data_IF_350544532483
#
_entry.id   IF_350544532483
#
_cell.length_a   1.000
_cell.length_b   1.000
_cell.length_c   1.000
_cell.angle_alpha   90.00
_cell.angle_beta   90.00
_cell.angle_gamma   90.00
#
_symmetry.space_group_name_H-M   'P 1'
#
loop_
_entity.id
_entity.type
_entity.pdbx_description
1 polymer ?
#
# COMPACT_ATOMS: atom_id res chain seq x y z
N UNK A 1 0.20 -22.31 -8.35
CA UNK A 1 -0.24 -22.19 -7.13
C UNK A 1 -1.42 -23.84 -7.47
N UNK A 2 -1.72 -24.64 -6.43
CA UNK A 2 -2.47 -25.18 -6.20
C UNK A 2 -3.55 -25.29 -4.90
N UNK A 3 -4.93 -25.92 -5.53
CA UNK A 3 -5.45 -25.69 -4.08
C UNK A 3 -6.27 -26.95 -3.89
N UNK A 4 -6.22 -27.65 -2.84
CA UNK A 4 -6.94 -28.83 -2.29
C UNK A 4 -8.00 -28.66 -1.07
N UNK A 5 -9.00 -29.50 -1.51
CA UNK A 5 -10.01 -29.47 -0.60
C UNK A 5 -9.35 -31.22 0.24
N UNK A 6 -9.33 -31.13 1.47
CA UNK A 6 -8.75 -32.26 2.24
C UNK A 6 -10.25 -32.85 2.97
N UNK A 7 -10.38 -34.39 2.15
CA UNK A 7 -11.46 -35.10 2.68
C UNK A 7 -11.20 -35.74 4.01
N UNK A 8 -12.16 -36.08 5.12
CA UNK A 8 -12.22 -37.14 6.56
C UNK A 8 -10.50 -37.66 5.91
N UNK A 9 -10.69 -38.13 5.44
CA UNK A 9 -9.63 -39.76 5.74
C UNK A 9 -8.60 -39.27 4.92
N UNK A 10 -8.09 -38.26 4.63
CA UNK A 10 -7.19 -37.33 4.14
C UNK A 10 -6.68 -37.29 2.55
N UNK A 11 -7.35 -37.61 1.94
CA UNK A 11 -7.64 -37.65 0.78
C UNK A 11 -7.43 -36.40 -0.22
N UNK A 12 -7.07 -35.49 -1.17
CA UNK A 12 -6.69 -34.55 -1.54
C UNK A 12 -7.80 -34.33 -2.70
N UNK A 13 -8.27 -33.52 -3.01
CA UNK A 13 -9.50 -33.41 -4.22
C UNK A 13 -9.13 -31.70 -5.05
N UNK A 14 -8.32 -31.86 -5.75
CA UNK A 14 -8.08 -30.36 -6.52
C UNK A 14 -9.41 -29.75 -6.32
N UNK A 15 -9.19 -28.23 -6.09
CA UNK A 15 -10.40 -27.55 -6.74
C UNK A 15 -9.80 -26.09 -7.08
N UNK A 16 -10.77 -25.42 -7.47
CA UNK A 16 -10.44 -24.47 -8.59
C UNK A 16 -10.67 -22.37 -7.54
N UNK A 17 -11.89 -23.35 -6.77
CA UNK A 17 -12.07 -22.30 -6.13
C UNK A 17 -12.13 -22.30 -4.71
N UNK A 18 -12.55 -21.40 -3.41
CA UNK A 18 -12.61 -21.78 -1.91
C UNK A 18 -13.62 -21.47 -1.33
N UNK A 19 -14.29 -21.63 -0.65
CA UNK A 19 -15.40 -21.31 0.05
C UNK A 19 -15.59 -21.24 1.23
N UNK A 20 -14.45 -21.61 1.88
CA UNK A 20 -13.98 -21.47 3.15
C UNK A 20 -15.36 -21.48 4.14
N UNK A 21 -15.70 -23.21 4.22
CA UNK A 21 -16.41 -22.93 5.03
C UNK A 21 -16.01 -23.85 6.84
N UNK A 22 -16.69 -23.33 7.58
CA UNK A 22 -16.16 -23.78 8.77
C UNK A 22 -15.76 -25.36 9.42
N UNK A 23 -16.43 -26.10 8.61
CA UNK A 23 -16.27 -27.67 8.99
C UNK A 23 -15.31 -28.41 8.02
N UNK A 24 -14.67 -27.51 7.32
CA UNK A 24 -13.80 -27.93 6.10
C UNK A 24 -12.14 -27.66 6.29
N UNK A 25 -11.08 -28.46 5.90
CA UNK A 25 -9.93 -28.05 5.94
C UNK A 25 -9.43 -28.38 4.21
N UNK A 26 -8.42 -27.01 4.13
CA UNK A 26 -7.85 -26.83 2.46
C UNK A 26 -6.32 -26.73 2.92
N UNK A 27 -5.54 -27.58 1.52
CA UNK A 27 -4.34 -27.07 1.15
C UNK A 27 -3.91 -26.43 0.39
N UNK A 28 -2.68 -25.03 0.68
CA UNK A 28 -2.93 -23.93 -0.55
C UNK A 28 -1.10 -24.66 -0.58
N UNK A 29 -0.98 -24.77 -1.93
CA UNK A 29 0.49 -25.04 -2.64
C UNK A 29 0.86 -23.32 -3.81
N UNK A 30 2.11 -23.28 -2.61
CA UNK A 30 2.53 -21.99 -3.51
C UNK A 30 4.06 -22.40 -3.67
N UNK A 31 4.18 -23.28 -4.06
CA UNK A 31 5.19 -24.31 -4.45
C UNK A 31 6.36 -24.19 -3.74
N UNK A 32 7.07 -23.05 -3.05
CA UNK A 32 7.74 -22.82 -1.60
C UNK A 32 6.67 -23.05 -0.11
N UNK A 33 5.92 -22.87 0.10
CA UNK A 33 5.20 -23.03 1.34
C UNK A 33 3.63 -23.86 0.93
N UNK A 34 3.27 -24.41 1.68
CA UNK A 34 2.03 -25.17 1.78
C UNK A 34 1.42 -24.78 3.00
N UNK A 35 0.59 -24.15 2.62
CA UNK A 35 -0.59 -23.68 3.67
C UNK A 35 -1.69 -24.47 4.14
N UNK A 36 -1.73 -24.96 5.26
CA UNK A 36 -2.68 -25.72 5.85
C UNK A 36 -3.83 -24.76 6.46
N UNK A 37 -4.79 -24.39 5.86
CA UNK A 37 -6.05 -23.97 6.46
C UNK A 37 -7.30 -25.12 7.14
N UNK A 38 -7.61 -24.78 8.47
CA UNK A 38 -8.43 -25.59 9.26
C UNK A 38 -9.65 -24.77 9.74
N UNK A 39 -10.54 -25.08 9.18
CA UNK A 39 -11.95 -24.43 10.18
C UNK A 39 -12.64 -24.60 11.55
N UNK A 40 -13.03 -23.30 11.95
CA UNK A 40 -13.27 -23.54 13.36
C UNK A 40 -13.97 -24.95 13.73
N UNK A 41 -15.04 -25.50 12.87
CA UNK A 41 -16.06 -26.52 13.54
C UNK A 41 -15.80 -28.21 13.08
N UNK A 42 -13.76 -27.66 12.31
CA UNK A 42 -13.82 -28.97 12.11
C UNK A 42 -13.15 -30.20 12.92
N UNK A 43 -13.73 -31.90 13.38
CA UNK A 43 -12.92 -32.34 13.80
C UNK A 43 -11.47 -32.66 14.01
N UNK A 44 -11.35 -32.94 15.32
CA UNK A 44 -9.51 -33.10 15.70
C UNK A 44 -8.62 -34.53 14.54
N UNK A 45 -9.68 -35.21 14.59
CA UNK A 45 -9.62 -36.45 13.68
C UNK A 45 -9.21 -36.07 12.21
N UNK A 46 -9.91 -34.87 11.45
CA UNK A 46 -9.83 -34.35 10.58
C UNK A 46 -8.59 -33.56 10.52
N UNK A 47 -8.02 -32.73 11.09
CA UNK A 47 -7.28 -31.75 11.63
C UNK A 47 -5.88 -32.81 11.39
N UNK A 48 -5.51 -33.77 12.04
CA UNK A 48 -4.87 -34.50 11.95
C UNK A 48 -4.60 -35.36 10.45
N UNK A 49 -5.55 -35.68 10.10
CA UNK A 49 -5.83 -35.63 8.65
C UNK A 49 -5.09 -34.93 7.47
N UNK A 50 -5.51 -33.77 7.52
CA UNK A 50 -4.97 -32.75 6.86
C UNK A 50 -3.39 -32.66 7.11
N UNK A 51 -3.29 -32.71 7.98
CA UNK A 51 -1.60 -32.27 8.49
C UNK A 51 -0.62 -33.53 7.69
N UNK A 52 -1.05 -34.66 8.12
CA UNK A 52 -0.65 -35.86 7.69
C UNK A 52 -0.70 -35.77 5.75
N UNK A 53 -1.42 -35.35 5.19
CA UNK A 53 -1.65 -35.29 3.69
C UNK A 53 -1.09 -34.15 3.31
N UNK A 54 -1.10 -32.99 4.20
CA UNK A 54 0.26 -31.68 3.44
C UNK A 54 1.61 -32.37 4.03
N UNK A 55 2.10 -33.21 4.47
CA UNK A 55 2.86 -33.72 5.11
C UNK A 55 3.68 -34.83 3.81
N UNK A 56 2.71 -35.73 3.44
CA UNK A 56 2.83 -36.55 2.50
C UNK A 56 3.06 -35.52 1.31
N UNK A 57 2.02 -34.32 0.62
CA UNK A 57 2.08 -33.51 -0.56
C UNK A 57 3.44 -33.19 -0.38
N UNK A 58 4.36 -32.42 0.45
CA UNK A 58 5.56 -32.06 0.57
C UNK A 58 6.56 -33.01 0.20
N UNK A 59 6.53 -34.64 0.98
CA UNK A 59 7.58 -35.75 0.36
C UNK A 59 7.36 -35.83 -1.18
N UNK A 60 6.09 -36.21 -2.29
CA UNK A 60 6.06 -36.43 -2.93
C UNK A 60 6.98 -35.05 -3.89
N UNK A 61 6.68 -34.08 -3.82
CA UNK A 61 7.11 -33.01 -4.55
C UNK A 61 8.99 -32.94 -4.17
N UNK A 62 9.55 -33.66 -3.37
CA UNK A 62 11.04 -33.76 -3.20
C UNK A 62 11.40 -32.28 -2.90
N UNK A 63 11.22 -31.49 -2.58
CA UNK A 63 11.35 -30.34 -2.41
C UNK A 63 10.90 -29.89 -1.09
N UNK A 64 11.68 -29.31 0.30
CA UNK A 64 11.06 -29.33 1.92
C UNK A 64 10.72 -27.84 1.75
N UNK A 65 9.25 -27.79 1.25
CA UNK A 65 8.43 -26.69 1.19
C UNK A 65 8.26 -26.50 2.68
N UNK A 66 7.87 -24.87 3.29
CA UNK A 66 7.65 -24.79 4.73
C UNK A 66 6.01 -25.13 4.79
N UNK A 67 5.75 -25.65 5.95
CA UNK A 67 4.17 -25.93 6.19
C UNK A 67 3.90 -24.88 7.44
N UNK A 68 2.61 -24.17 6.99
CA UNK A 68 1.92 -22.76 7.98
C UNK A 68 0.96 -23.87 8.35
N UNK A 69 -0.35 -23.84 9.03
CA UNK A 69 -0.82 -24.27 9.71
C UNK A 69 -1.81 -22.66 10.52
N UNK A 70 -2.86 -22.93 9.58
CA UNK A 70 -3.81 -21.49 10.04
C UNK A 70 -5.52 -22.03 10.28
N UNK A 71 -5.12 -21.87 11.60
CA UNK A 71 -6.99 -21.48 12.26
C UNK A 71 -7.95 -20.11 11.65
N UNK A 72 -8.87 -20.72 11.11
CA UNK A 72 -10.10 -19.94 10.91
C UNK A 72 -10.43 -18.37 11.52
N UNK A 73 -10.46 -17.21 10.76
CA UNK A 73 -10.12 -16.05 11.85
C UNK A 73 -8.51 -16.01 12.32
N UNK A 74 -7.71 -17.09 12.35
CA UNK A 74 -6.43 -16.25 12.50
C UNK A 74 -5.34 -16.64 11.53
N UNK A 75 -5.79 -15.98 10.24
CA UNK A 75 -4.99 -15.72 8.83
C UNK A 75 -4.55 -14.82 8.76
N UNK A 76 -3.17 -14.48 8.44
CA UNK A 76 -2.55 -13.20 8.66
C UNK A 76 -1.35 -13.10 7.28
N UNK A 77 -1.01 -12.43 7.20
CA UNK A 77 -0.02 -12.18 6.19
C UNK A 77 -0.05 -12.31 4.51
N UNK A 78 0.78 -12.74 3.76
CA UNK A 78 0.36 -13.23 2.63
C UNK A 78 -0.49 -14.42 2.25
N UNK A 79 -0.92 -15.05 3.07
CA UNK A 79 -2.43 -16.13 3.38
C UNK A 79 -3.75 -15.24 2.69
N UNK A 80 -3.21 -14.02 3.59
CA UNK A 80 -4.68 -13.15 3.31
C UNK A 80 -5.06 -12.58 2.00
N UNK A 81 -3.84 -12.63 1.11
CA UNK A 81 -3.89 -12.07 -0.13
C UNK A 81 -4.36 -13.50 -0.92
N UNK A 82 -3.75 -14.28 -0.35
CA UNK A 82 -4.00 -15.63 -1.35
C UNK A 82 -5.88 -16.04 -0.93
N UNK A 83 -6.16 -15.82 -0.05
CA UNK A 83 -7.38 -15.78 0.46
C UNK A 83 -8.23 -15.04 -1.13
N UNK A 84 -8.09 -14.07 -0.95
CA UNK A 84 -9.25 -13.12 -1.82
C UNK A 84 -8.48 -13.75 -3.08
N UNK A 85 -8.02 -14.02 -3.37
CA UNK A 85 -7.24 -14.30 -5.17
C UNK A 85 -8.61 -15.91 -5.04
N UNK A 86 -7.61 -16.44 -4.31
CA UNK A 86 -8.65 -18.31 -4.37
C UNK A 86 -10.18 -18.27 -3.98
N UNK A 87 -10.98 -16.64 -3.58
CA UNK A 87 -12.46 -16.79 -3.56
C UNK A 87 -12.51 -16.50 -5.31
N UNK A 88 -11.83 -16.00 -5.75
CA UNK A 88 -12.60 -15.50 -7.37
C UNK A 88 -11.92 -16.55 -8.27
N UNK A 89 -11.26 -17.74 -7.77
CA UNK A 89 -10.67 -18.41 -8.45
C UNK A 89 -9.21 -18.58 -8.91
N UNK A 90 -8.74 -20.02 -8.79
CA UNK A 90 -7.44 -20.35 -9.26
C UNK A 90 -6.91 -19.73 -10.61
N UNK A 91 -6.23 -18.44 -10.75
CA UNK A 91 -6.17 -17.95 -12.23
C UNK A 91 -5.48 -19.24 -13.22
N UNK A 92 -6.51 -18.91 -14.40
CA UNK A 92 -6.13 -20.12 -14.89
C UNK A 92 -4.78 -19.89 -15.55
N UNK A 93 -3.87 -21.10 -16.06
CA UNK A 93 -2.55 -20.94 -16.05
C UNK A 93 -2.33 -20.06 -17.30
N UNK A 94 -3.04 -19.34 -18.02
CA UNK A 94 -2.79 -18.30 -18.57
C UNK A 94 -1.97 -16.79 -17.92
N UNK A 95 -0.46 -16.98 -18.44
CA UNK A 95 0.63 -16.67 -18.31
C UNK A 95 0.42 -15.24 -17.20
N UNK A 96 -0.22 -15.34 -16.31
CA UNK A 96 0.39 -13.77 -15.08
C UNK A 96 2.24 -13.72 -15.74
N UNK A 97 2.05 -12.89 -16.47
CA UNK A 97 3.26 -12.68 -16.92
C UNK A 97 4.22 -12.40 -15.26
N UNK A 98 5.44 -13.06 -15.42
CA UNK A 98 5.87 -12.70 -13.88
C UNK A 98 6.24 -10.93 -14.42
N UNK A 99 5.60 -10.05 -12.70
CA UNK A 99 6.24 -9.03 -12.96
C UNK A 99 7.30 -9.16 -12.19
N UNK A 100 8.03 -8.39 -13.27
CA UNK A 100 9.65 -8.43 -13.62
C UNK A 100 10.24 -8.42 -11.92
N UNK A 101 11.12 -9.12 -11.63
CA UNK A 101 11.37 -8.89 -10.24
C UNK A 101 12.46 -7.81 -10.45
N UNK A 102 12.09 -6.78 -9.88
CA UNK A 102 12.39 -5.19 -9.81
C UNK A 102 14.33 -5.66 -9.07
N UNK A 103 14.81 -5.67 -9.96
CA UNK A 103 16.56 -5.57 -9.28
C UNK A 103 16.86 -4.37 -9.33
N UNK A 104 17.44 -3.94 -8.20
CA UNK A 104 17.85 -2.16 -7.58
C UNK A 104 18.93 -3.01 -7.75
N UNK A 105 19.65 -1.93 -9.11
CA UNK A 105 20.98 -1.37 -9.36
C UNK A 105 21.56 -0.87 -8.30
N UNK A 106 22.69 -1.20 -7.63
CA UNK A 106 22.99 -0.31 -6.83
C UNK A 106 23.68 1.27 -7.79
N UNK A 107 23.33 2.63 -7.26
CA UNK A 107 23.79 3.43 -7.75
C UNK A 107 24.90 3.40 -8.14
N UNK A 108 25.66 4.15 -9.52
CA UNK A 108 26.87 3.89 -9.98
C UNK A 108 28.05 4.43 -8.88
N UNK A 109 27.66 5.81 -8.43
CA UNK A 109 28.36 6.38 -7.18
C UNK A 109 28.67 5.97 -5.91
N UNK A 110 28.17 4.23 -5.71
CA UNK A 110 28.43 3.51 -4.61
C UNK A 110 29.37 2.56 -4.59
N UNK A 111 29.46 1.92 -6.52
CA UNK A 111 30.33 1.05 -6.50
C UNK A 111 31.87 0.83 -6.51
N UNK A 112 31.83 2.55 -7.03
CA UNK A 112 33.81 2.65 -5.99
C UNK A 112 34.11 2.63 -5.33
N UNK A 113 33.30 3.39 -3.86
CA UNK A 113 33.85 3.47 -2.88
C UNK A 113 34.52 2.23 -1.87
N UNK A 114 35.35 2.43 -0.50
CA UNK A 114 35.32 1.57 0.23
C UNK A 114 34.16 1.39 1.11
N UNK A 115 34.07 0.27 1.57
CA UNK A 115 32.96 -0.10 2.39
C UNK A 115 32.53 0.80 3.42
N UNK A 116 33.47 1.20 4.14
CA UNK A 116 33.12 1.97 5.31
C UNK A 116 32.90 3.25 4.88
N UNK A 117 33.48 3.86 3.62
CA UNK A 117 32.03 5.08 3.12
C UNK A 117 31.23 4.89 2.76
N UNK A 118 30.72 4.00 1.96
CA UNK A 118 29.65 3.68 1.52
C UNK A 118 28.75 3.75 2.56
N UNK A 119 28.83 3.36 3.81
CA UNK A 119 28.09 3.49 5.23
C UNK A 119 27.40 4.59 5.26
N UNK A 120 28.33 5.71 5.52
CA UNK A 120 28.33 7.01 5.62
C UNK A 120 27.45 7.65 4.70
N UNK A 121 26.97 7.28 3.32
CA UNK A 121 26.25 7.92 2.41
C UNK A 121 24.87 7.55 2.20
N UNK A 122 24.46 6.77 3.69
CA UNK A 122 22.86 5.91 3.68
C UNK A 122 21.76 7.40 3.27
N UNK A 123 22.67 8.71 3.64
CA UNK A 123 21.52 9.95 2.89
C UNK A 123 20.93 9.73 1.62
N UNK A 124 21.73 8.75 0.92
CA UNK A 124 21.40 9.12 -0.61
C UNK A 124 20.09 7.54 -1.49
N UNK A 125 19.23 7.71 0.02
CA UNK A 125 17.47 7.14 -0.30
C UNK A 125 17.17 7.66 -1.22
N UNK A 126 17.06 9.18 -1.30
CA UNK A 126 16.96 9.78 -2.81
C UNK A 126 17.45 9.13 -4.21
N UNK A 127 18.19 8.45 -4.30
CA UNK A 127 19.04 7.37 -5.40
C UNK A 127 17.77 6.65 -5.89
N UNK A 128 17.31 5.94 -5.04
CA UNK A 128 16.88 4.64 -4.57
C UNK A 128 15.32 4.55 -5.00
N UNK A 129 15.14 6.32 -4.23
CA UNK A 129 13.42 6.63 -4.91
C UNK A 129 13.29 6.98 -5.98
N UNK A 130 14.30 7.31 -6.70
CA UNK A 130 14.55 8.18 -8.41
C UNK A 130 14.55 6.48 -9.29
N UNK A 131 15.20 5.55 -9.07
CA UNK A 131 15.07 4.12 -9.76
C UNK A 131 13.48 4.07 -9.44
N UNK A 132 12.91 3.97 -8.43
CA UNK A 132 12.05 3.41 -8.28
C UNK A 132 10.88 4.13 -9.02
N UNK A 133 10.78 5.29 -9.19
CA UNK A 133 9.86 6.47 -9.93
C UNK A 133 10.29 5.35 -11.39
N UNK A 134 11.52 5.82 -11.85
CA UNK A 134 11.77 5.07 -13.14
C UNK A 134 11.27 3.88 -13.48
N UNK A 135 11.22 2.82 -12.56
CA UNK A 135 10.59 1.56 -13.15
C UNK A 135 9.24 1.42 -12.66
N UNK A 136 8.57 2.31 -12.26
CA UNK A 136 7.17 2.42 -12.21
C UNK A 136 6.63 3.84 -13.64
N UNK A 137 7.48 3.79 -14.52
CA UNK A 137 7.14 4.71 -15.51
C UNK A 137 6.58 6.55 -15.49
N UNK A 138 7.03 6.48 -14.20
CA UNK A 138 5.94 8.15 -13.85
C UNK A 138 7.04 9.27 -13.71
N UNK A 139 8.40 8.77 -14.31
CA UNK A 139 9.33 9.73 -14.98
C UNK A 139 8.46 10.42 -16.04
N UNK A 140 7.62 11.69 -15.91
CA UNK A 140 7.19 12.34 -17.04
C UNK A 140 8.34 12.68 -17.82
N UNK A 141 8.89 12.82 -18.99
CA UNK A 141 10.00 13.08 -19.79
C UNK A 141 9.52 14.73 -20.10
N UNK A 142 10.31 15.63 -19.16
CA UNK A 142 10.40 17.24 -18.91
C UNK A 142 11.01 16.80 -20.31
N UNK A 143 10.55 17.52 -21.50
CA UNK A 143 11.22 17.86 -22.59
C UNK A 143 11.48 19.09 -22.27
N UNK A 144 13.31 19.36 -22.36
CA UNK A 144 14.13 20.18 -22.32
C UNK A 144 13.49 21.55 -23.26
N UNK A 145 13.72 22.57 -22.70
CA UNK A 145 13.50 23.52 -23.75
C UNK A 145 14.41 23.82 -24.66
N UNK A 146 14.81 23.64 -26.12
CA UNK A 146 15.26 23.92 -27.30
C UNK A 146 15.32 25.20 -27.29
N UNK A 147 16.89 25.96 -26.78
CA UNK A 147 17.78 27.40 -26.90
C UNK A 147 17.04 27.13 -28.63
N UNK A 148 16.28 28.47 -28.85
CA UNK A 148 16.63 28.99 -30.65
C UNK A 148 17.14 29.85 -30.07
N UNK A 149 18.51 30.22 -30.94
CA UNK A 149 19.54 31.10 -31.32
C UNK A 149 18.67 32.26 -32.17
N UNK A 150 18.82 33.44 -32.04
CA UNK A 150 18.91 34.12 -33.24
C UNK A 150 20.14 34.43 -33.82
N UNK A 151 19.40 34.37 -35.71
CA UNK A 151 20.59 34.58 -36.78
C UNK A 151 19.83 35.43 -37.42
N UNK A 152 20.22 36.63 -37.88
CA UNK A 152 19.83 37.53 -38.85
C UNK A 152 20.76 37.81 -40.22
N UNK A 153 20.41 37.74 -41.31
CA UNK A 153 20.81 37.77 -42.07
C UNK A 153 19.93 38.37 -43.75
N UNK A 154 19.77 39.62 -43.87
CA UNK A 154 19.32 40.13 -44.94
C UNK A 154 19.80 39.92 -46.72
N UNK A 155 19.23 39.21 -47.26
CA UNK A 155 19.61 40.15 -48.82
C UNK A 155 17.93 39.45 -49.91
N UNK A 156 18.21 41.20 -50.23
CA UNK A 156 17.22 40.92 -51.53
C UNK A 156 17.33 40.16 -52.74
N UNK A 157 16.75 39.97 -53.94
CA UNK A 157 17.15 40.26 -55.07
C UNK A 157 15.67 39.84 -55.90
N UNK A 158 15.35 40.77 -57.18
CA UNK A 158 13.81 40.63 -57.58
C UNK A 158 13.98 39.59 -58.76
N UNK A 159 12.84 38.71 -58.94
CA UNK A 159 11.74 39.74 -60.31
C UNK A 159 11.62 38.31 -61.64
N UNK A 160 11.06 38.15 -62.39
CA UNK A 160 9.71 37.02 -61.92
C UNK A 160 9.60 36.27 -63.45
N UNK A 161 8.77 35.86 -63.80
CA UNK A 161 7.65 35.12 -65.01
C UNK A 161 6.86 34.20 -65.12
N UNK A 162 5.45 34.58 -65.48
CA UNK A 162 4.53 34.35 -66.85
C UNK A 162 3.75 32.40 -66.30
N UNK A 163 2.47 32.93 -66.18
CA UNK A 163 1.68 31.92 -66.33
C UNK A 163 1.84 30.99 -67.57
N UNK A 164 1.47 29.61 -66.91
CA UNK A 164 0.08 29.52 -68.07
C UNK A 164 -0.87 28.36 -67.61
N UNK A 165 -1.98 28.45 -68.73
CA UNK A 165 -3.13 27.62 -68.26
C UNK A 165 -3.17 25.89 -68.77
N UNK A 166 -4.14 25.19 -68.53
CA UNK A 166 -5.09 24.22 -69.23
C UNK A 166 -5.36 22.98 -68.39
N UNK A 167 -6.59 22.44 -67.82
CA UNK A 167 -7.66 22.67 -68.07
C UNK A 167 -7.99 21.66 -69.76
N UNK A 168 -8.16 20.75 -68.81
CA UNK A 168 -9.08 19.31 -69.58
C UNK A 168 -9.52 18.33 -68.46
N UNK A 169 -10.91 18.18 -67.75
CA UNK A 169 -11.88 18.00 -68.49
C UNK A 169 -12.53 16.21 -68.21
N UNK A 170 -13.48 15.99 -67.06
CA UNK A 170 -14.28 14.57 -67.82
C UNK A 170 -14.02 13.27 -67.87
N UNK A 171 -14.44 12.17 -67.24
CA UNK A 171 -15.40 11.97 -66.65
C UNK A 171 -15.83 10.40 -66.13
N UNK A 172 -16.99 10.73 -64.90
CA UNK A 172 -17.53 9.34 -64.65
C UNK A 172 -17.24 8.08 -63.73
N UNK A 173 -17.56 7.56 -62.83
CA UNK A 173 -18.55 6.22 -62.98
C UNK A 173 -17.98 6.07 -61.06
N UNK A 174 -19.72 6.07 -60.58
CA UNK A 174 -20.51 5.39 -59.78
C UNK A 174 -19.90 4.05 -58.86
N UNK A 175 -20.65 3.98 -57.86
CA UNK A 175 -20.90 2.77 -56.65
C UNK A 175 -19.87 2.56 -55.87
N UNK A 176 -19.97 2.72 -54.67
CA UNK A 176 -20.99 1.94 -53.55
C UNK A 176 -20.67 2.82 -51.87
N UNK A 177 -21.88 2.71 -51.33
CA UNK A 177 -21.91 3.08 -50.09
C UNK A 177 -21.07 2.09 -49.24
N UNK A 178 -20.75 2.33 -48.26
CA UNK A 178 -20.95 1.20 -46.98
C UNK A 178 -20.39 2.29 -45.45
N UNK A 179 -21.65 2.93 -45.29
CA UNK A 179 -21.47 3.88 -43.96
C UNK A 179 -21.24 2.68 -42.97
N UNK A 180 -20.15 2.56 -42.38
CA UNK A 180 -19.33 1.86 -41.56
C UNK A 180 -19.67 2.99 -40.21
N UNK A 181 -20.37 3.36 -39.43
CA UNK A 181 -20.25 4.09 -38.22
C UNK A 181 -19.36 3.50 -37.17
N UNK A 182 -18.50 3.99 -37.29
CA UNK A 182 -17.17 4.41 -36.49
C UNK A 182 -17.73 5.45 -35.46
N UNK A 183 -18.21 4.73 -34.02
CA UNK A 183 -18.52 5.49 -32.84
C UNK A 183 -17.42 6.23 -32.00
N UNK A 184 -17.08 7.17 -32.30
CA UNK A 184 -15.83 7.66 -31.79
C UNK A 184 -16.02 7.79 -30.33
N UNK A 185 -15.64 6.68 -29.15
CA UNK A 185 -15.35 6.66 -28.10
C UNK A 185 -14.54 8.14 -27.78
N UNK A 186 -15.41 8.93 -26.94
CA UNK A 186 -14.61 10.10 -26.42
C UNK A 186 -14.05 9.79 -25.32
N UNK A 187 -12.92 9.97 -25.79
CA UNK A 187 -11.81 9.46 -24.55
C UNK A 187 -11.93 11.11 -23.42
N UNK A 188 -12.93 10.62 -22.21
CA UNK A 188 -13.06 11.57 -21.19
C UNK A 188 -11.41 11.53 -20.75
N UNK A 189 -10.70 12.79 -20.90
CA UNK A 189 -9.40 12.88 -20.42
C UNK A 189 -9.95 13.58 -19.00
N UNK A 190 -10.21 12.76 -17.74
CA UNK A 190 -10.42 12.95 -16.33
C UNK A 190 -9.23 13.90 -15.89
N UNK A 191 -9.72 15.29 -16.06
CA UNK A 191 -8.80 16.56 -15.25
C UNK A 191 -8.35 16.07 -13.79
N UNK A 192 -7.65 15.72 -13.23
CA UNK A 192 -7.16 16.05 -11.97
C UNK A 192 -8.25 17.32 -11.51
N UNK A 193 -8.11 17.45 -10.27
CA UNK A 193 -9.12 17.98 -9.61
C UNK A 193 -7.81 19.23 -9.10
N UNK A 194 -7.96 19.94 -10.01
CA UNK A 194 -6.44 21.30 -9.08
C UNK A 194 -6.82 20.98 -6.82
N UNK A 195 -5.73 21.69 -6.72
CA UNK A 195 -5.24 21.82 -5.31
C UNK A 195 -6.57 22.50 -5.03
N UNK A 196 -7.05 23.41 -5.05
CA UNK A 196 -8.18 23.75 -4.48
C UNK A 196 -9.83 23.22 -4.65
N UNK A 197 -9.65 22.20 -5.51
CA UNK A 197 -10.83 21.42 -5.39
C UNK A 197 -10.66 20.38 -4.23
N UNK A 198 -9.42 19.80 -4.33
CA UNK A 198 -8.80 19.00 -2.94
C UNK A 198 -9.27 19.57 -1.92
N UNK A 199 -8.69 20.61 -1.65
CA UNK A 199 -9.17 21.40 -0.55
C UNK A 199 -10.49 21.49 0.09
N UNK A 200 -11.28 22.00 -0.93
CA UNK A 200 -13.14 21.98 -0.66
C UNK A 200 -13.86 20.75 -0.46
N UNK A 201 -13.05 19.39 -0.84
CA UNK A 201 -13.81 18.15 -0.39
C UNK A 201 -13.38 17.87 1.02
N UNK A 202 -11.82 18.02 1.52
CA UNK A 202 -11.06 18.05 2.79
C UNK A 202 -12.27 19.07 3.58
N UNK A 203 -12.86 20.32 3.87
CA UNK A 203 -13.31 20.88 4.46
C UNK A 203 -14.98 20.50 4.77
N UNK A 204 -15.00 19.69 3.49
CA UNK A 204 -16.64 19.12 3.56
C UNK A 204 -16.78 18.35 5.15
N UNK A 205 -15.79 17.10 4.60
CA UNK A 205 -15.54 15.82 5.63
C UNK A 205 -15.61 16.17 6.48
N UNK A 206 -14.94 17.66 6.99
CA UNK A 206 -14.83 17.84 8.77
C UNK A 206 -16.44 18.32 9.44
N UNK A 207 -16.90 19.05 8.21
CA UNK A 207 -18.10 19.54 8.54
C UNK A 207 -19.28 18.73 9.12
N UNK A 208 -19.26 17.17 8.13
CA UNK A 208 -19.85 16.38 8.45
C UNK A 208 -19.57 15.17 10.29
N UNK A 209 -18.39 15.12 10.44
CA UNK A 209 -17.89 14.78 11.59
C UNK A 209 -18.53 15.42 12.90
N UNK A 210 -18.22 17.04 13.22
CA UNK A 210 -18.82 17.59 14.00
C UNK A 210 -20.57 17.79 14.71
N UNK A 211 -21.33 17.32 13.75
CA UNK A 211 -22.55 16.73 14.14
C UNK A 211 -23.11 15.66 14.68
N UNK A 212 -21.94 14.47 15.12
CA UNK A 212 -22.31 13.00 15.71
C UNK A 212 -22.31 12.20 16.95
N UNK A 213 -21.95 13.59 17.63
CA UNK A 213 -21.28 13.68 19.60
C UNK A 213 -23.69 13.53 19.82
N UNK A 214 -23.48 12.31 20.62
CA UNK A 214 -25.00 12.86 21.26
C UNK A 214 -24.32 13.31 22.92
N UNK A 215 -24.88 14.34 23.23
CA UNK A 215 -24.67 15.44 24.72
C UNK A 215 -25.26 14.23 25.67
N UNK A 216 -24.31 13.61 26.44
CA UNK A 216 -24.44 12.58 27.83
C UNK A 216 -24.29 13.54 28.90
N UNK A 217 -25.57 13.71 29.50
CA UNK A 217 -25.80 14.54 30.98
C UNK A 217 -24.69 14.14 31.82
N UNK A 218 -23.87 14.31 32.33
CA UNK A 218 -23.11 13.99 33.32
C UNK A 218 -23.59 14.27 34.76
N UNK A 219 -24.61 13.69 35.73
CA UNK A 219 -24.87 14.12 36.75
C UNK A 219 -23.54 14.57 38.09
N UNK A 220 -24.10 15.49 39.26
CA UNK A 220 -22.59 16.08 39.85
C UNK A 220 -22.44 14.84 40.90
N UNK A 221 -21.07 14.81 41.09
CA UNK A 221 -21.00 13.35 42.27
C UNK A 221 -20.81 14.44 43.37
N UNK A 222 -21.41 13.92 44.59
CA UNK A 222 -21.02 15.09 45.59
C UNK A 222 -19.46 14.28 46.57
N UNK A 223 -18.83 15.94 47.01
CA UNK A 223 -17.78 15.64 47.48
C UNK A 223 -17.91 15.01 48.93
N UNK A 224 -17.36 13.64 48.66
CA UNK A 224 -16.72 12.96 50.38
C UNK A 224 -15.76 13.32 51.02
N UNK A 225 -15.49 13.99 51.88
CA UNK A 225 -14.43 14.59 53.05
C UNK A 225 -12.85 13.41 53.43
N UNK A 226 -12.46 13.30 52.44
CA UNK A 226 -11.30 11.76 52.85
C UNK A 226 -10.26 12.22 54.43
N UNK A 227 -10.69 11.71 55.30
CA UNK A 227 -9.32 11.53 55.97
C UNK A 227 -8.03 11.30 55.79
N UNK A 228 -7.02 12.10 55.91
CA UNK A 228 -5.41 11.90 55.82
C UNK A 228 -5.18 10.94 57.44
N UNK A 229 -5.06 9.97 57.50
CA UNK A 229 -4.14 9.20 57.98
C UNK A 229 -2.98 9.10 57.52
N UNK A 230 -1.92 9.25 58.47
CA UNK A 230 -0.49 9.43 57.82
C UNK A 230 -0.08 8.24 57.88
N UNK A 231 0.03 7.82 56.52
CA UNK A 231 0.36 6.93 56.32
C UNK A 231 2.13 6.58 56.35
N UNK A 232 3.10 5.85 57.15
CA UNK A 232 4.40 5.82 56.84
C UNK A 232 4.75 5.46 55.44
N UNK A 233 5.55 6.58 54.93
CA UNK A 233 6.44 6.78 53.93
C UNK A 233 7.20 5.35 53.53
N UNK A 234 6.86 4.31 53.24
CA UNK A 234 7.38 3.02 52.78
C UNK A 234 8.42 4.21 51.56
N UNK A 235 9.93 3.86 51.31
CA UNK A 235 10.11 4.32 49.96
C UNK A 235 9.67 2.91 48.98
N UNK A 236 9.68 3.74 48.10
CA UNK A 236 8.74 2.86 47.20
C UNK A 236 9.70 1.89 46.53
N UNK A 237 9.70 0.74 46.53
CA UNK A 237 10.35 -0.62 45.94
C UNK A 237 10.30 -0.29 44.41
N UNK A 238 12.22 0.78 43.84
CA UNK A 238 12.30 0.64 42.44
C UNK A 238 11.45 -0.63 41.25
N UNK A 239 10.42 -0.40 41.04
CA UNK A 239 10.04 -1.26 39.85
C UNK A 239 11.14 -1.91 38.94
N UNK A 240 11.90 -2.79 38.57
CA UNK A 240 12.86 -2.55 37.36
C UNK A 240 12.11 -2.24 36.30
N UNK A 241 12.59 -0.86 35.92
CA UNK A 241 12.12 0.49 34.22
C UNK A 241 12.26 -1.31 33.55
N UNK A 242 10.93 -1.65 32.91
CA UNK A 242 11.32 -2.54 31.88
C UNK A 242 11.64 -2.12 30.77
N UNK A 243 12.66 -2.52 29.88
CA UNK A 243 13.63 -1.86 28.64
C UNK A 243 12.38 -2.27 27.71
N UNK A 244 12.08 -1.10 26.22
CA UNK A 244 10.96 -1.01 25.45
C UNK A 244 11.37 -2.61 24.82
N UNK A 245 10.56 -2.94 24.07
CA UNK A 245 10.81 -4.30 23.34
C UNK A 245 11.29 -3.48 22.00
N UNK A 246 12.35 -4.13 21.80
CA UNK A 246 12.99 -3.96 20.47
C UNK A 246 12.28 -3.48 19.03
N UNK A 247 12.26 -3.15 18.28
CA UNK A 247 11.82 -2.63 16.59
C UNK A 247 11.50 -4.11 16.56
N UNK A 248 12.72 -5.10 16.15
CA UNK A 248 12.01 -6.66 15.77
C UNK A 248 10.65 -7.30 16.23
N UNK A 249 10.93 -7.15 17.62
CA UNK A 249 10.01 -7.68 18.65
C UNK A 249 8.49 -6.91 18.64
N UNK A 250 8.59 -5.64 18.02
CA UNK A 250 7.27 -4.53 17.82
C UNK A 250 6.88 -5.19 15.94
N UNK A 251 7.51 -5.73 15.13
CA UNK A 251 6.79 -6.11 13.65
C UNK A 251 5.47 -6.57 13.46
N UNK A 252 5.09 -8.05 14.28
CA UNK A 252 4.07 -8.43 13.87
C UNK A 252 3.12 -7.62 14.61
N UNK A 253 3.09 -6.95 15.54
CA UNK A 253 2.05 -5.39 16.30
C UNK A 253 2.00 -4.89 15.00
N UNK A 254 2.93 -4.14 14.69
CA UNK A 254 2.91 -3.33 13.28
C UNK A 254 2.31 -3.82 12.15
N UNK A 255 2.50 -4.91 11.79
CA UNK A 255 1.70 -5.25 10.91
C UNK A 255 0.11 -5.99 10.83
N UNK A 256 0.04 -6.18 12.36
CA UNK A 256 -1.09 -6.43 12.18
C UNK A 256 -2.15 -5.00 12.57
N UNK A 257 -1.57 -4.42 12.91
CA UNK A 257 -2.13 -3.18 13.33
C UNK A 257 -2.24 -2.04 11.66
N UNK A 258 -1.10 -2.04 11.14
CA UNK A 258 -1.39 -1.81 9.80
C UNK A 258 -2.32 -2.37 8.39
N UNK A 259 -2.63 -3.53 9.26
CA UNK A 259 -3.82 -4.69 8.33
C UNK A 259 -5.50 -3.69 8.83
N UNK A 260 -5.55 -3.60 10.21
CA UNK A 260 -6.34 -3.23 10.16
C UNK A 260 -7.05 -2.19 10.18
N UNK A 261 -6.10 -1.10 9.85
CA UNK A 261 -6.52 0.49 9.36
C UNK A 261 -6.30 0.21 7.91
N UNK A 262 -5.93 -0.81 7.15
CA UNK A 262 -6.32 -0.85 5.63
C UNK A 262 -7.60 -1.03 5.60
N UNK A 263 -8.45 -1.95 6.28
CA UNK A 263 -9.58 -2.97 6.36
C UNK A 263 -10.76 -1.65 7.30
N UNK A 264 -10.11 -0.37 7.43
CA UNK A 264 -11.12 0.99 7.78
C UNK A 264 -11.57 1.09 7.37
N UNK A 265 -11.11 1.28 5.65
CA UNK A 265 -11.18 1.41 4.16
C UNK A 265 -11.02 3.61 4.48
N UNK A 266 -10.59 3.91 5.12
CA UNK A 266 -9.30 5.67 4.90
C UNK A 266 -9.41 6.02 3.65
N UNK A 267 -9.98 7.09 3.25
CA UNK A 267 -9.18 7.50 1.99
C UNK A 267 -7.61 8.09 1.92
N UNK A 268 -7.05 7.79 0.99
CA UNK A 268 -5.45 8.26 1.18
C UNK A 268 -5.33 9.62 1.97
N UNK A 269 -5.65 10.41 1.33
CA UNK A 269 -6.08 11.80 1.57
C UNK A 269 -6.01 11.79 2.95
N UNK A 270 -7.15 10.79 3.83
CA UNK A 270 -7.11 10.70 5.31
C UNK A 270 -6.09 10.30 6.27
N UNK A 271 -5.75 9.35 5.33
CA UNK A 271 -4.32 8.65 5.88
C UNK A 271 -2.83 9.34 5.71
N UNK A 272 -2.94 10.70 4.93
CA UNK A 272 -2.14 11.18 4.48
C UNK A 272 -1.57 12.36 5.82
N UNK A 273 -3.30 12.81 6.16
CA UNK A 273 -3.56 13.60 7.25
C UNK A 273 -2.74 13.21 8.66
N UNK A 274 -3.77 11.55 8.80
CA UNK A 274 -3.44 11.07 10.03
C UNK A 274 -1.78 10.84 9.66
N UNK A 275 -0.90 10.60 9.34
CA UNK A 275 0.48 10.55 9.31
C UNK A 275 1.52 11.71 9.40
N UNK A 276 1.13 12.55 8.86
CA UNK A 276 1.49 14.14 9.16
C UNK A 276 0.98 14.82 10.63
N UNK A 277 -0.33 14.62 11.52
CA UNK A 277 -0.82 14.30 12.17
C UNK A 277 -0.31 14.12 13.48
N UNK A 278 0.74 12.92 13.38
CA UNK A 278 1.30 11.89 14.24
C UNK A 278 2.87 12.27 14.48
N UNK A 279 3.21 12.37 13.11
CA UNK A 279 4.53 13.00 12.58
C UNK A 279 4.94 14.43 13.64
N UNK A 280 3.99 15.37 13.29
CA UNK A 280 4.19 16.62 13.92
C UNK A 280 4.18 16.31 15.27
N UNK A 281 3.53 15.71 15.72
CA UNK A 281 2.80 15.62 17.30
C UNK A 281 4.47 15.09 18.21
N UNK A 282 5.25 14.46 17.20
CA UNK A 282 6.20 13.74 17.73
C UNK A 282 7.11 14.89 18.17
N UNK A 283 7.24 15.79 16.83
CA UNK A 283 8.45 16.96 16.79
C UNK A 283 8.01 18.04 17.51
N UNK A 284 7.10 18.24 18.07
CA UNK A 284 6.21 19.47 18.73
C UNK A 284 6.09 19.27 20.17
N UNK A 285 6.40 17.97 21.02
CA UNK A 285 6.14 17.28 22.12
C UNK A 285 6.42 18.92 23.84
N UNK A 286 5.55 19.52 24.17
CA UNK A 286 4.14 18.87 24.15
C UNK A 286 3.45 20.21 23.11
N UNK A 287 3.32 20.61 22.23
CA UNK A 287 2.14 21.60 21.84
C UNK A 287 1.66 21.03 20.85
N UNK A 288 0.48 20.75 21.09
CA UNK A 288 -0.76 20.41 19.70
C UNK A 288 -0.24 21.60 18.28
N UNK A 289 0.11 20.38 16.79
CA UNK A 289 0.48 21.00 15.80
C UNK A 289 -0.90 22.10 15.86
N UNK A 290 -0.84 22.82 14.84
CA UNK A 290 -1.51 23.59 14.28
C UNK A 290 -2.17 22.65 12.96
N UNK A 291 -3.47 23.11 13.02
CA UNK A 291 -4.13 22.21 11.89
C UNK A 291 -3.26 23.00 10.41
N UNK A 292 -3.38 24.17 10.20
CA UNK A 292 -2.12 24.87 8.88
C UNK A 292 -0.75 23.77 8.74
N UNK A 293 -0.18 23.26 9.81
CA UNK A 293 1.21 22.64 9.72
C UNK A 293 0.70 21.28 9.61
N UNK A 294 -0.62 21.16 9.88
CA UNK A 294 -0.79 18.97 9.53
C UNK A 294 -1.43 19.22 8.27
N UNK A 295 -1.86 20.03 7.81
CA UNK A 295 -2.40 20.74 6.27
C UNK A 295 -1.20 20.97 5.28
N UNK A 296 0.02 21.14 5.66
CA UNK A 296 0.84 21.67 4.88
C UNK A 296 1.94 20.22 4.77
N UNK A 297 2.07 19.73 5.82
CA UNK A 297 2.59 18.27 6.12
C UNK A 297 2.12 16.97 5.32
N UNK A 298 0.33 16.99 5.55
CA UNK A 298 -0.42 15.94 4.77
C UNK A 298 -0.15 16.04 3.11
N UNK A 299 0.22 17.56 2.66
CA UNK A 299 1.22 17.70 1.27
C UNK A 299 2.12 17.20 0.71
N UNK A 300 3.19 17.94 1.63
CA UNK A 300 4.41 17.03 1.89
C UNK A 300 4.39 15.63 1.38
N UNK A 301 3.69 14.68 2.14
CA UNK A 301 3.17 13.29 2.40
C UNK A 301 2.58 12.78 1.19
N UNK A 302 1.42 13.48 0.65
CA UNK A 302 0.62 12.92 -0.33
C UNK A 302 1.42 13.13 -2.03
N UNK A 303 2.34 14.05 -1.55
CA UNK A 303 3.23 14.21 -2.87
C UNK A 303 4.30 13.18 -2.94
N UNK A 304 4.89 12.42 -1.57
CA UNK A 304 5.86 11.92 -1.46
C UNK A 304 6.15 10.60 -2.26
N UNK A 305 5.14 9.98 -2.93
CA UNK A 305 5.12 9.29 -4.02
C UNK A 305 4.22 7.02 -2.88
N UNK A 306 4.15 7.88 -1.34
CA UNK A 306 3.96 6.88 -0.70
C UNK A 306 2.68 6.21 -0.65
N UNK A 307 2.94 4.83 -1.10
CA UNK A 307 1.17 3.95 -1.48
C UNK A 307 0.31 3.58 -0.32
N UNK A 308 -0.82 3.23 -0.66
CA UNK A 308 -1.55 3.14 0.76
C UNK A 308 -1.71 2.92 1.65
N UNK A 309 -1.01 1.45 1.30
CA UNK A 309 0.00 0.14 2.22
C UNK A 309 0.94 0.25 2.62
N UNK A 310 1.70 1.61 2.33
CA UNK A 310 2.97 2.29 3.07
C UNK A 310 2.20 3.04 4.15
N UNK A 311 1.16 3.61 3.89
CA UNK A 311 0.64 4.95 4.66
C UNK A 311 0.12 4.12 6.04
N UNK A 312 -0.97 3.66 5.63
CA UNK A 312 -1.14 2.45 7.03
C UNK A 312 0.24 1.31 7.76
N UNK A 313 1.08 0.92 7.00
CA UNK A 313 2.27 0.28 8.05
C UNK A 313 2.99 1.46 8.70
N UNK A 314 3.10 2.68 8.15
CA UNK A 314 3.99 3.95 8.78
C UNK A 314 2.76 4.22 9.90
N UNK A 315 1.41 4.69 9.50
CA UNK A 315 1.01 4.87 10.63
C UNK A 315 0.71 3.95 12.15
N UNK A 316 0.79 2.99 11.48
CA UNK A 316 0.75 1.39 12.83
C UNK A 316 1.71 1.65 13.58
N UNK A 317 3.09 1.67 12.71
CA UNK A 317 4.49 2.21 13.77
C UNK A 317 4.56 3.26 14.08
N UNK A 318 4.00 4.50 13.93
CA UNK A 318 4.28 5.37 14.86
C UNK A 318 3.30 5.43 16.07
N UNK A 319 2.50 5.15 16.01
CA UNK A 319 1.31 4.95 16.59
C UNK A 319 2.17 3.70 18.12
N UNK A 320 2.54 2.36 17.43
CA UNK A 320 2.85 1.39 18.31
C UNK A 320 4.52 2.65 19.06
N UNK A 321 5.15 2.90 18.33
CA UNK A 321 6.37 3.47 19.07
C UNK A 321 6.35 4.43 19.69
N UNK A 322 5.17 4.93 19.75
CA UNK A 322 4.60 6.02 20.41
C UNK A 322 3.78 5.71 21.95
N UNK A 323 3.31 4.48 22.07
CA UNK A 323 2.69 3.68 22.92
C UNK A 323 3.84 3.01 23.45
N UNK A 324 4.95 2.95 23.22
CA UNK A 324 5.79 1.71 24.18
C UNK A 324 7.59 3.13 24.12
N UNK A 325 6.90 4.37 24.18
CA UNK A 325 7.76 5.34 24.75
C UNK A 325 9.05 5.49 23.85
N UNK A 326 8.72 5.46 23.22
CA UNK A 326 10.11 5.24 21.58
C UNK A 326 10.52 6.84 21.64
N UNK A 327 9.92 7.85 21.81
CA UNK A 327 9.59 8.80 21.62
C UNK A 327 10.22 10.33 22.72
N UNK A 328 9.93 9.50 23.99
CA UNK A 328 10.12 9.83 25.27
C UNK A 328 11.69 10.25 25.78
N UNK A 329 12.78 9.23 24.62
CA UNK A 329 13.90 8.95 25.27
C UNK A 329 14.92 10.51 24.17
N UNK A 330 14.06 11.20 23.28
CA UNK A 330 14.90 11.81 22.45
C UNK A 330 14.64 13.83 23.17
#
# INVERSE_FOLDING_TARGET
MQLFYVQEKGNLEERDKLEFAEDDAYLVDDKNTIYIWIGRGIPVNHKDSAVRAARALNREKGKSAKLILLDQGQEYGAFMFLMEVLKEGVPSDERLEERGQFELKAPEDIAESEPEEAAVKIDNVVGWLDQLKTYRGTTSEEEEPEEKEKEVSAEAVEEPVEAKTSEVAEEKKVEAEAEEEFHEDQVVTRERPGVTAWVEQMNTYRSSELEAEPEHDVAPMEKEEVIVEHIPKEEPDEEPIEEPPSPEELRPEINLSAYFLSKENHTYDKLCWLLAEKQLSIQKDPKEPSEEEIRQKAAEVSQSSTSYDELCWLLAELTIYKKYGYFDMF
#
